data_IF_003961159235
#
_entry.id   IF_003961159235
#
_cell.length_a   1.000
_cell.length_b   1.000
_cell.length_c   1.000
_cell.angle_alpha   90.00
_cell.angle_beta   90.00
_cell.angle_gamma   90.00
#
_symmetry.space_group_name_H-M   'P 1'
#
loop_
_entity.id
_entity.type
_entity.pdbx_description
1 polymer ?
#
# COMPACT_ATOMS: atom_id res chain seq x y z
N UNK A 1 3.08 13.59 17.54
CA UNK A 1 2.40 14.57 16.60
C UNK A 1 1.49 14.38 15.57
N UNK A 2 0.04 13.95 14.96
CA UNK A 2 -0.44 13.39 14.03
C UNK A 2 -0.40 14.60 12.85
N UNK A 3 -0.10 14.54 11.53
CA UNK A 3 0.15 16.00 10.88
C UNK A 3 -1.20 15.84 9.92
N UNK A 4 -1.71 16.99 10.56
CA UNK A 4 -3.48 17.31 9.86
C UNK A 4 -3.24 16.94 8.35
N UNK A 5 -4.56 16.97 7.82
CA UNK A 5 -4.24 16.91 5.80
C UNK A 5 -3.98 18.08 5.03
N UNK A 6 -3.98 19.21 5.96
CA UNK A 6 -3.17 20.55 5.48
C UNK A 6 -2.05 20.93 5.33
N UNK A 7 -1.65 20.20 6.75
CA UNK A 7 0.28 19.90 6.80
C UNK A 7 0.34 18.88 5.70
N UNK A 8 0.22 17.64 5.59
CA UNK A 8 0.20 16.80 4.33
C UNK A 8 0.45 17.33 2.85
N UNK A 9 -0.38 17.96 2.65
CA UNK A 9 -0.75 18.98 1.34
C UNK A 9 0.42 19.45 0.96
N UNK A 10 0.79 20.34 2.05
CA UNK A 10 1.67 21.05 1.89
C UNK A 10 3.13 20.24 1.50
N UNK A 11 3.41 19.37 2.55
CA UNK A 11 4.62 18.60 2.27
C UNK A 11 4.37 17.59 0.74
N UNK A 12 3.37 17.06 0.29
CA UNK A 12 3.42 16.78 -1.09
C UNK A 12 3.44 17.66 -1.81
N UNK A 13 2.56 18.84 -2.01
CA UNK A 13 3.73 20.08 -2.64
C UNK A 13 5.16 20.38 -2.83
N UNK A 14 5.76 20.80 -1.68
CA UNK A 14 7.20 21.00 -1.04
C UNK A 14 8.13 19.82 -1.37
N UNK A 15 7.77 18.99 -1.07
CA UNK A 15 8.62 17.92 -0.71
C UNK A 15 8.74 16.40 -2.26
N UNK A 16 7.30 16.67 -2.44
CA UNK A 16 6.77 15.24 -3.28
C UNK A 16 7.00 14.25 -2.07
N UNK A 17 6.10 14.52 -1.09
CA UNK A 17 5.75 13.59 0.25
C UNK A 17 5.21 12.09 -0.11
N UNK A 18 4.45 12.13 -0.81
CA UNK A 18 3.42 11.24 -1.56
C UNK A 18 3.29 11.89 -3.23
N UNK A 19 3.60 10.73 -4.03
CA UNK A 19 3.41 11.00 -5.36
C UNK A 19 2.38 9.86 -6.01
N UNK A 20 1.69 10.24 -7.30
CA UNK A 20 0.77 9.58 -7.92
C UNK A 20 -0.63 9.02 -6.87
N UNK A 21 -1.07 10.38 -6.22
CA UNK A 21 -1.62 10.46 -5.02
C UNK A 21 -3.10 10.47 -6.40
N UNK A 22 -4.34 9.91 -5.75
CA UNK A 22 -5.52 9.78 -6.47
C UNK A 22 -6.36 11.05 -6.44
N UNK A 23 -7.10 11.58 -7.77
CA UNK A 23 -7.90 13.27 -7.73
C UNK A 23 -8.92 12.93 -6.35
N UNK A 24 -8.98 11.98 -5.36
CA UNK A 24 -9.92 12.24 -4.44
C UNK A 24 -9.19 12.80 -3.08
N UNK A 25 -7.74 12.03 -2.99
CA UNK A 25 -6.80 12.68 -1.77
C UNK A 25 -6.39 14.09 -2.43
N UNK A 26 -6.26 14.27 -3.52
CA UNK A 26 -5.93 15.32 -3.74
C UNK A 26 -6.42 16.88 -3.67
N UNK A 27 -7.98 16.67 -3.77
CA UNK A 27 -8.80 17.94 -3.98
C UNK A 27 -9.75 17.49 -2.70
N UNK A 28 -10.29 16.04 -2.25
CA UNK A 28 -10.77 16.23 -1.15
C UNK A 28 -10.32 15.00 -0.38
N UNK A 29 -9.27 14.81 0.37
CA UNK A 29 -9.25 14.09 1.58
C UNK A 29 -9.90 13.90 2.62
N UNK A 30 -9.98 12.84 3.31
CA UNK A 30 -10.85 12.78 4.84
C UNK A 30 -9.60 12.47 5.93
N UNK A 31 -10.08 13.03 6.65
CA UNK A 31 -8.94 12.35 8.26
C UNK A 31 -7.63 13.23 8.26
N UNK A 32 -6.74 12.30 9.19
CA UNK A 32 -5.29 12.81 9.04
C UNK A 32 -4.05 11.76 8.03
N UNK A 33 -4.15 11.75 7.48
CA UNK A 33 -3.15 10.68 6.18
C UNK A 33 -3.77 10.67 4.93
N UNK A 34 -3.19 9.75 4.06
CA UNK A 34 -3.70 8.93 2.53
C UNK A 34 -4.54 7.60 2.24
N UNK A 35 -5.61 7.66 1.80
CA UNK A 35 -5.76 6.41 1.00
C UNK A 35 -4.81 6.29 0.13
N UNK A 36 -3.97 5.08 0.66
CA UNK A 36 -3.38 4.16 -0.59
C UNK A 36 -3.88 3.01 -1.74
N UNK A 37 -3.49 3.11 -2.66
CA UNK A 37 -4.67 2.30 -3.64
C UNK A 37 -3.51 0.89 -3.86
N UNK A 38 -4.12 0.11 -3.87
CA UNK A 38 -3.61 -1.76 -4.34
C UNK A 38 -2.82 -1.65 -5.99
N UNK A 39 -1.40 -1.79 -6.02
CA UNK A 39 -0.73 -1.52 -7.80
C UNK A 39 -0.70 -2.73 -7.89
N UNK A 40 0.40 -3.71 -6.95
CA UNK A 40 0.82 -5.01 -7.78
C UNK A 40 0.68 -6.28 -6.47
N UNK A 41 0.34 -7.47 -6.89
CA UNK A 41 0.01 -8.19 -5.84
C UNK A 41 1.45 -9.33 -5.73
N UNK A 42 1.70 -9.86 -5.02
CA UNK A 42 3.03 -11.32 -5.29
C UNK A 42 2.28 -12.26 -3.94
N UNK A 43 2.62 -13.33 -4.87
CA UNK A 43 2.55 -14.53 -4.33
C UNK A 43 4.03 -15.07 -3.81
N UNK A 44 4.21 -15.89 -2.69
CA UNK A 44 5.93 -16.15 -2.89
C UNK A 44 5.91 -17.33 -3.02
N UNK A 45 6.90 -17.57 -3.01
CA UNK A 45 7.27 -19.03 -3.96
C UNK A 45 8.21 -19.14 -3.61
N UNK A 46 8.69 -20.60 -2.68
CA UNK A 46 9.61 -21.55 -1.81
C UNK A 46 9.30 -21.33 -0.79
N UNK A 47 10.60 -21.59 0.48
CA UNK A 47 10.15 -21.40 1.72
C UNK A 47 11.24 -19.78 2.63
N UNK A 48 11.12 -19.63 3.62
CA UNK A 48 11.66 -18.58 3.97
C UNK A 48 12.31 -19.27 5.34
N UNK A 49 13.28 -19.03 5.75
CA UNK A 49 14.15 -19.20 6.82
C UNK A 49 14.79 -17.80 7.84
N UNK A 50 14.24 -17.76 9.10
CA UNK A 50 14.70 -17.12 10.04
C UNK A 50 15.44 -17.17 11.02
N UNK A 51 16.71 -17.05 11.22
CA UNK A 51 17.73 -17.76 11.98
C UNK A 51 18.30 -16.31 12.27
N UNK A 52 19.47 -16.44 13.42
CA UNK A 52 20.02 -15.68 14.14
C UNK A 52 20.91 -14.77 13.46
N UNK A 53 21.67 -15.48 12.24
CA UNK A 53 22.84 -14.70 12.05
C UNK A 53 22.36 -15.01 9.98
N UNK A 54 21.37 -16.11 10.03
CA UNK A 54 21.05 -16.06 8.35
C UNK A 54 19.87 -16.24 7.90
N UNK A 55 19.47 -15.07 7.46
CA UNK A 55 18.29 -15.18 6.83
C UNK A 55 17.97 -15.32 5.33
N UNK A 56 16.99 -16.02 5.15
CA UNK A 56 16.27 -16.00 3.85
C UNK A 56 14.95 -15.92 3.74
N UNK A 57 14.75 -15.14 2.64
CA UNK A 57 13.29 -14.44 2.76
C UNK A 57 13.00 -15.41 1.21
N UNK A 58 11.82 -15.54 1.08
CA UNK A 58 11.26 -16.36 -0.17
C UNK A 58 11.05 -15.33 -1.11
N UNK A 59 10.98 -16.05 -2.47
CA UNK A 59 11.11 -15.55 -3.38
C UNK A 59 9.45 -15.11 -3.86
N UNK A 60 9.45 -14.01 -4.68
CA UNK A 60 8.32 -13.16 -5.21
C UNK A 60 7.96 -13.43 -6.48
N UNK A 61 6.43 -13.37 -6.82
CA UNK A 61 5.92 -14.22 -8.09
C UNK A 61 4.87 -12.85 -8.69
N UNK A 62 4.89 -12.47 -9.50
CA UNK A 62 3.98 -11.13 -10.03
C UNK A 62 2.38 -12.03 -10.10
N UNK A 63 1.29 -12.23 -9.19
CA UNK A 63 0.39 -12.32 -9.28
C UNK A 63 -0.70 -11.58 -10.12
N UNK A 64 -0.87 -10.75 -9.36
CA UNK A 64 -1.81 -9.68 -10.08
C UNK A 64 -1.83 -8.12 -10.63
N UNK A 65 -1.64 -6.90 -10.81
CA UNK A 65 -1.01 -6.13 -11.00
C UNK A 65 -2.58 -5.13 -11.45
N UNK A 66 -2.75 -3.61 -10.97
CA UNK A 66 -3.76 -3.09 -11.78
C UNK A 66 -3.70 -2.46 -13.12
N UNK A 67 -4.70 -3.18 -14.19
CA UNK A 67 -4.74 -2.26 -15.28
C UNK A 67 -5.56 -1.23 -15.52
N UNK A 68 -5.27 -0.06 -15.40
CA UNK A 68 -6.37 0.94 -15.99
C UNK A 68 -6.71 0.85 -17.30
N UNK A 69 -6.15 0.20 -18.38
CA UNK A 69 -6.37 -0.38 -19.80
C UNK A 69 -7.99 -1.54 -19.80
N UNK A 70 -8.01 -1.73 -18.81
CA UNK A 70 -9.19 -2.50 -18.29
C UNK A 70 -10.68 -2.24 -17.91
N UNK A 71 -11.88 -2.70 -18.12
CA UNK A 71 -13.02 -2.69 -17.32
C UNK A 71 -12.90 -2.62 -16.36
N UNK A 72 -13.57 -2.18 -15.37
CA UNK A 72 -13.23 -2.55 -13.54
C UNK A 72 -13.78 -3.65 -13.33
N UNK A 73 -14.78 -4.06 -13.88
CA UNK A 73 -15.28 -5.71 -13.78
C UNK A 73 -14.25 -6.18 -14.14
N UNK A 74 -13.13 -6.55 -14.38
CA UNK A 74 -12.05 -7.39 -14.94
C UNK A 74 -11.01 -7.21 -14.12
N UNK A 75 -10.86 -5.61 -13.68
CA UNK A 75 -9.74 -5.60 -12.75
C UNK A 75 -9.61 -5.85 -11.40
N UNK A 76 -9.96 -6.84 -11.11
CA UNK A 76 -10.05 -7.91 -9.41
C UNK A 76 -9.00 -8.37 -9.31
N UNK A 77 -8.46 -8.79 -8.07
CA UNK A 77 -7.93 -9.95 -7.73
C UNK A 77 -8.60 -10.70 -6.67
N UNK A 78 -8.76 -11.80 -6.59
CA UNK A 78 -9.68 -12.78 -5.45
C UNK A 78 -8.18 -13.43 -4.74
N UNK A 79 -8.07 -12.85 -3.54
CA UNK A 79 -7.26 -13.24 -2.23
C UNK A 79 -7.93 -14.64 -1.32
N UNK A 80 -7.50 -15.45 -1.78
CA UNK A 80 -7.59 -17.08 -1.36
C UNK A 80 -7.30 -16.94 0.31
N UNK A 81 -8.58 -17.77 1.03
CA UNK A 81 -8.54 -17.74 2.70
C UNK A 81 -7.32 -18.68 2.76
N UNK A 82 -6.41 -17.97 4.03
CA UNK A 82 -5.41 -18.43 5.08
C UNK A 82 -3.88 -18.81 3.77
N UNK A 83 -4.15 -17.44 3.09
CA UNK A 83 -2.62 -17.33 2.18
C UNK A 83 -2.36 -15.77 2.71
N UNK A 84 -1.05 -15.87 2.33
CA UNK A 84 0.01 -14.68 2.28
C UNK A 84 0.53 -14.07 1.61
N UNK A 85 0.52 -12.74 1.01
CA UNK A 85 0.33 -11.94 -0.10
C UNK A 85 1.35 -11.05 0.23
N UNK A 86 2.41 -10.70 -0.61
CA UNK A 86 2.96 -9.01 -1.18
C UNK A 86 2.58 -8.28 -1.45
N UNK A 87 2.45 -7.06 -0.95
CA UNK A 87 1.67 -6.12 -2.32
C UNK A 87 2.18 -4.76 -1.72
N UNK A 88 2.26 -4.08 -3.22
CA UNK A 88 2.39 -2.58 -3.63
C UNK A 88 1.38 -2.43 -3.71
N UNK A 89 2.05 -0.47 -3.46
CA UNK A 89 0.85 0.38 -3.43
C UNK A 89 1.00 1.29 -5.23
N UNK A 90 -0.09 1.82 -5.66
CA UNK A 90 0.16 2.55 -6.80
C UNK A 90 0.99 3.82 -6.44
N UNK A 91 0.89 4.47 -5.30
CA UNK A 91 1.94 5.32 -4.53
C UNK A 91 3.19 5.18 -4.25
N UNK A 92 3.67 6.96 -4.82
CA UNK A 92 5.38 6.16 -4.22
C UNK A 92 5.55 7.57 -2.91
N UNK A 93 6.31 6.96 -1.79
CA UNK A 93 6.16 7.68 -0.61
C UNK A 93 7.59 8.13 -0.43
N UNK A 94 8.00 9.21 -0.21
CA UNK A 94 9.37 9.98 -0.10
C UNK A 94 9.63 10.52 1.09
N UNK A 95 9.31 9.81 2.13
CA UNK A 95 9.80 10.26 3.65
C UNK A 95 10.66 10.83 4.25
N UNK A 96 11.14 11.89 4.51
CA UNK A 96 11.83 12.77 5.36
C UNK A 96 12.64 11.97 6.70
N UNK A 97 13.68 12.15 6.73
CA UNK A 97 14.35 11.58 8.22
C UNK A 97 13.62 12.20 9.34
N UNK A 98 13.13 13.18 9.28
CA UNK A 98 11.97 14.11 10.39
C UNK A 98 10.99 13.07 10.90
N UNK A 99 10.32 12.22 9.73
CA UNK A 99 9.08 12.29 9.54
C UNK A 99 9.00 10.39 9.26
N UNK A 100 7.60 9.76 10.19
CA UNK A 100 7.58 8.44 9.95
C UNK A 100 6.05 8.26 9.79
N UNK A 101 6.03 7.33 8.61
CA UNK A 101 4.81 6.58 8.36
C UNK A 101 4.01 5.68 9.77
N UNK A 102 2.56 5.38 9.57
CA UNK A 102 2.05 4.48 10.38
C UNK A 102 0.72 4.21 8.79
N UNK A 103 0.90 2.74 8.62
CA UNK A 103 -0.42 2.19 7.71
C UNK A 103 -0.78 1.26 8.16
N UNK A 104 -2.38 1.75 8.15
CA UNK A 104 -3.23 0.96 8.99
C UNK A 104 -4.39 0.65 7.79
N UNK A 105 -4.50 -0.38 7.41
CA UNK A 105 -6.32 -0.88 6.37
C UNK A 105 -7.32 -0.29 7.05
N UNK A 106 -7.76 -0.55 6.04
CA UNK A 106 -9.46 0.22 5.64
C UNK A 106 -10.35 -0.64 6.63
N UNK A 107 -10.93 0.32 7.83
CA UNK A 107 -12.01 -0.76 8.55
C UNK A 107 -12.77 -2.01 7.87
N UNK A 108 -13.28 -1.67 6.22
CA UNK A 108 -13.79 -2.73 5.64
C UNK A 108 -13.12 -3.33 4.85
N UNK A 109 -11.60 -3.79 4.86
CA UNK A 109 -10.84 -4.55 4.86
C UNK A 109 -10.83 -5.69 5.80
N UNK A 110 -10.54 -5.13 6.70
CA UNK A 110 -9.80 -5.86 7.89
C UNK A 110 -11.23 -6.28 8.75
N UNK A 111 -12.31 -6.12 8.69
CA UNK A 111 -13.36 -6.72 8.82
C UNK A 111 -14.14 -7.94 8.03
N UNK A 112 -13.01 -7.73 6.36
CA UNK A 112 -13.69 -8.90 5.58
C UNK A 112 -12.74 -9.79 5.62
N UNK A 113 -11.67 -9.75 6.58
CA UNK A 113 -10.47 -11.03 6.97
C UNK A 113 -9.27 -10.73 6.12
N UNK A 114 -8.96 -9.36 5.44
CA UNK A 114 -7.62 -9.07 5.12
C UNK A 114 -6.67 -8.11 6.19
N UNK A 115 -5.90 -8.51 6.62
CA UNK A 115 -5.12 -8.27 8.00
C UNK A 115 -3.87 -7.52 6.92
N UNK A 116 -3.23 -6.43 6.93
CA UNK A 116 -2.33 -6.45 6.84
C UNK A 116 -1.40 -6.13 8.09
#
# INVERSE_FOLDING_TARGET
MILGIQKLHELVKEIKLVENLCGREMNNPEGAGFDLRLGEVYELEGDGFLGVEERDTPKIKLAGNCDFSKPEAENFFIFEPDKYYLVKTMEKVNLPVILSGIIFPRTTMFRSGLGL
#
